data_IF_073421769038
#
_entry.id   IF_073421769038
#
_cell.length_a   1.000
_cell.length_b   1.000
_cell.length_c   1.000
_cell.angle_alpha   90.00
_cell.angle_beta   90.00
_cell.angle_gamma   90.00
#
_symmetry.space_group_name_H-M   'P 1'
#
loop_
_entity.id
_entity.type
_entity.pdbx_description
1 polymer ?
#
# COMPACT_ATOMS: atom_id res chain seq x y z
N UNK A 1 14.68 24.31 -3.46
CA UNK A 1 14.50 22.36 -3.66
C UNK A 1 13.26 22.53 -2.33
N UNK A 2 11.96 22.40 -2.31
CA UNK A 2 11.14 21.82 -1.41
C UNK A 2 10.92 19.91 -1.88
N UNK A 3 11.87 20.07 -0.69
CA UNK A 3 12.12 18.15 -0.62
C UNK A 3 11.22 17.69 0.82
N UNK A 4 10.41 16.59 -0.25
CA UNK A 4 9.29 15.37 0.54
C UNK A 4 7.87 16.27 1.18
N UNK A 5 7.17 16.44 0.01
CA UNK A 5 5.44 16.62 0.27
C UNK A 5 5.10 15.28 0.20
N UNK A 6 4.83 14.53 1.02
CA UNK A 6 4.19 13.46 1.32
C UNK A 6 4.04 13.32 3.19
N UNK A 7 3.43 12.19 3.44
CA UNK A 7 2.42 11.90 5.18
C UNK A 7 3.14 12.88 6.05
N UNK A 8 2.62 13.67 7.05
CA UNK A 8 3.35 14.46 7.99
C UNK A 8 3.73 14.17 8.84
N UNK A 9 3.43 12.45 9.27
CA UNK A 9 3.44 11.72 10.05
C UNK A 9 3.99 10.23 10.32
N UNK A 10 5.17 9.71 10.71
CA UNK A 10 4.44 8.17 11.14
C UNK A 10 3.43 7.49 12.05
N UNK A 11 3.24 6.17 11.74
CA UNK A 11 2.34 5.57 12.46
C UNK A 11 2.87 5.60 13.66
N UNK A 12 2.44 5.99 15.12
CA UNK A 12 3.10 5.80 16.60
C UNK A 12 2.09 5.05 17.06
N UNK A 13 2.31 4.64 18.30
CA UNK A 13 1.48 3.74 19.52
C UNK A 13 0.20 3.58 19.22
N UNK A 14 -0.67 4.91 19.22
CA UNK A 14 -1.65 5.13 19.77
C UNK A 14 -2.82 4.37 18.43
N UNK A 15 -1.74 4.83 16.70
CA UNK A 15 -2.38 4.58 16.01
C UNK A 15 -2.41 2.60 15.84
N UNK A 16 -1.71 2.27 16.16
CA UNK A 16 -1.46 0.35 16.86
C UNK A 16 -2.42 0.16 18.01
N UNK A 17 -2.11 0.69 18.65
CA UNK A 17 -3.05 0.69 19.88
C UNK A 17 -4.81 0.32 19.84
N UNK A 18 -5.07 1.80 18.70
CA UNK A 18 -6.55 1.53 18.21
C UNK A 18 -6.97 0.53 17.36
N UNK A 19 -6.45 -0.12 16.96
CA UNK A 19 -7.10 -1.56 16.02
C UNK A 19 -7.52 -2.26 16.95
N UNK A 20 -6.58 -2.08 18.50
CA UNK A 20 -7.19 -2.99 19.69
C UNK A 20 -7.83 -2.90 20.94
N UNK A 21 -7.98 -1.31 21.09
CA UNK A 21 -8.41 -0.96 22.11
C UNK A 21 -9.97 -1.12 22.46
N UNK A 22 -10.65 -1.49 20.87
CA UNK A 22 -12.16 -2.16 21.48
C UNK A 22 -12.05 -3.52 21.93
N UNK A 23 -11.10 -4.04 22.19
CA UNK A 23 -11.32 -5.70 22.83
C UNK A 23 -11.75 -6.47 21.63
N UNK A 24 -11.57 -6.19 20.19
CA UNK A 24 -11.90 -6.94 19.46
C UNK A 24 -11.33 -6.82 17.84
N UNK A 25 -10.89 -7.73 16.93
CA UNK A 25 -10.49 -7.33 15.88
C UNK A 25 -10.52 -8.64 14.85
N UNK A 26 -10.69 -8.63 13.70
CA UNK A 26 -10.93 -9.73 12.45
C UNK A 26 -9.58 -9.64 12.02
N UNK A 27 -8.53 -11.14 11.37
CA UNK A 27 -7.55 -11.11 10.59
C UNK A 27 -7.44 -10.05 9.46
N UNK A 28 -8.62 -9.95 9.16
CA UNK A 28 -8.93 -9.12 7.38
C UNK A 28 -8.76 -7.66 8.59
N UNK A 29 -9.05 -7.42 9.27
CA UNK A 29 -8.56 -5.75 9.56
C UNK A 29 -7.66 -5.86 9.98
N UNK A 30 -7.20 -6.46 10.75
CA UNK A 30 -5.68 -6.74 10.61
C UNK A 30 -4.76 -6.62 10.02
N UNK A 31 -4.87 -7.33 8.57
CA UNK A 31 -3.97 -7.17 7.52
C UNK A 31 -4.33 -5.69 6.56
N UNK A 32 -5.36 -5.47 6.59
CA UNK A 32 -6.03 -4.35 5.58
C UNK A 32 -5.01 -3.02 6.66
N UNK A 33 -5.07 -2.97 7.99
CA UNK A 33 -4.17 -2.11 9.42
C UNK A 33 -2.97 -1.97 8.69
N UNK A 34 -2.40 -3.15 8.56
CA UNK A 34 -0.96 -3.28 8.79
C UNK A 34 -0.39 -2.91 7.35
N UNK A 35 -1.18 -3.26 6.19
CA UNK A 35 -1.06 -3.18 4.99
C UNK A 35 -1.35 -1.56 4.29
N UNK A 36 -2.21 -0.84 5.28
CA UNK A 36 -2.59 0.27 4.77
C UNK A 36 -1.88 1.38 5.93
N UNK A 37 -2.83 1.90 6.85
CA UNK A 37 -2.44 2.63 8.00
C UNK A 37 -1.21 2.50 8.88
N UNK A 38 -0.73 1.09 9.00
CA UNK A 38 0.40 1.02 10.14
C UNK A 38 1.28 1.35 9.50
N UNK A 39 1.90 1.35 8.36
CA UNK A 39 2.65 1.24 7.29
C UNK A 39 2.91 1.79 6.40
N UNK A 40 1.58 1.97 5.50
CA UNK A 40 1.95 2.72 4.66
C UNK A 40 2.71 3.87 4.08
N UNK A 41 1.83 4.50 5.43
CA UNK A 41 3.24 6.25 5.52
C UNK A 41 4.35 6.09 5.60
N UNK A 42 5.00 5.13 6.24
CA UNK A 42 6.44 4.61 5.96
C UNK A 42 7.11 4.56 5.13
N UNK A 43 6.47 4.45 4.02
CA UNK A 43 6.66 3.81 2.42
C UNK A 43 6.59 5.11 1.71
N UNK A 44 5.31 6.14 2.10
CA UNK A 44 5.14 7.32 1.71
C UNK A 44 6.66 8.25 2.07
N UNK A 45 6.86 8.30 3.20
CA UNK A 45 7.71 9.68 3.87
C UNK A 45 9.04 9.33 3.44
N UNK A 46 9.22 7.79 3.54
CA UNK A 46 10.77 7.64 2.94
C UNK A 46 11.09 7.62 1.58
N UNK A 47 10.26 6.92 1.07
CA UNK A 47 10.44 7.20 -0.84
C UNK A 47 10.31 8.28 -1.17
N UNK A 48 9.50 9.26 -0.36
CA UNK A 48 9.33 10.76 -1.02
C UNK A 48 8.76 10.67 -2.10
N UNK A 49 8.36 11.91 -2.72
CA UNK A 49 7.93 12.26 -3.95
C UNK A 49 8.07 13.15 -4.58
N UNK A 50 8.65 13.98 -5.95
CA UNK A 50 8.89 15.36 -5.88
C UNK A 50 8.96 15.08 -7.67
N UNK A 51 9.04 16.25 -8.38
CA UNK A 51 9.09 16.67 -9.75
C UNK A 51 7.77 16.83 -10.53
N UNK A 52 6.52 16.87 -9.45
CA UNK A 52 5.47 16.57 -9.86
C UNK A 52 5.01 18.11 -11.36
N UNK A 53 4.44 18.18 -12.20
CA UNK A 53 4.53 18.90 -13.25
C UNK A 53 3.21 20.82 -12.93
N UNK A 54 2.75 20.10 -12.46
CA UNK A 54 1.80 21.19 -11.74
C UNK A 54 2.30 21.31 -10.28
N UNK A 55 1.89 22.51 -9.05
CA UNK A 55 2.18 23.11 -7.80
C UNK A 55 0.50 22.43 -7.37
N UNK A 56 0.28 21.55 -7.13
CA UNK A 56 -0.96 20.84 -6.57
C UNK A 56 -1.04 20.86 -5.02
N UNK A 57 0.50 21.60 -4.45
CA UNK A 57 0.71 20.70 -3.28
C UNK A 57 0.04 21.71 -2.16
N UNK A 58 -1.19 21.25 -2.24
CA UNK A 58 -1.89 21.86 -0.80
C UNK A 58 -2.04 20.28 0.27
N UNK A 59 -1.86 20.33 1.45
CA UNK A 59 -1.67 19.75 2.55
C UNK A 59 -3.12 19.65 3.01
N UNK A 60 -4.08 18.67 2.38
CA UNK A 60 -5.75 19.03 3.46
C UNK A 60 -5.34 19.40 5.00
N UNK A 61 -6.58 19.38 5.39
CA UNK A 61 -6.61 19.84 7.00
C UNK A 61 -6.13 18.50 7.73
N UNK A 62 -6.60 17.07 7.17
CA UNK A 62 -6.24 16.06 7.58
C UNK A 62 -5.05 15.66 7.59
N UNK A 63 -3.50 16.36 6.77
CA UNK A 63 -2.97 15.83 6.77
C UNK A 63 -2.03 15.04 5.78
N UNK A 64 -2.99 14.74 4.88
CA UNK A 64 -2.98 13.95 3.27
C UNK A 64 -2.16 15.00 2.48
N UNK A 65 -1.27 14.56 1.59
CA UNK A 65 -0.85 15.23 0.61
C UNK A 65 -1.59 15.18 -0.44
N UNK A 66 -2.13 15.94 -1.46
CA UNK A 66 -2.71 15.64 -2.69
C UNK A 66 -1.92 14.84 -3.68
N UNK A 67 -0.45 15.09 -3.48
CA UNK A 67 1.09 14.20 -3.90
C UNK A 67 0.95 12.58 -3.80
N UNK A 68 0.21 12.46 -2.77
CA UNK A 68 0.45 10.54 -2.48
C UNK A 68 -1.22 10.30 -3.07
N UNK A 69 -2.45 10.79 -3.34
CA UNK A 69 -3.29 10.27 -4.30
C UNK A 69 -3.09 10.29 -5.42
N UNK A 70 -2.41 11.51 -6.36
CA UNK A 70 -1.66 11.62 -7.83
C UNK A 70 -1.02 10.39 -8.19
N UNK A 71 0.29 10.23 -6.92
CA UNK A 71 0.77 8.82 -7.42
C UNK A 71 0.06 7.27 -7.18
N UNK A 72 -0.91 7.33 -6.32
CA UNK A 72 -1.69 6.18 -6.34
C UNK A 72 -2.95 5.69 -7.34
N UNK A 73 -2.73 7.21 -7.74
CA UNK A 73 -3.89 6.41 -9.12
C UNK A 73 -3.05 7.09 -10.49
N UNK A 74 -1.69 7.72 -10.35
CA UNK A 74 -0.96 6.89 -11.53
C UNK A 74 -1.06 5.51 -11.87
N UNK A 75 -0.73 5.01 -10.58
CA UNK A 75 -0.37 3.32 -10.33
C UNK A 75 -1.40 2.85 -10.61
N UNK A 76 -2.64 3.56 -10.19
CA UNK A 76 -3.49 2.69 -10.89
C UNK A 76 -4.16 2.74 -12.28
N UNK A 77 -3.81 3.89 -12.55
CA UNK A 77 -3.86 4.35 -14.11
C UNK A 77 -2.75 3.24 -15.33
N UNK A 78 -2.03 3.22 -14.19
CA UNK A 78 -0.21 2.06 -15.11
C UNK A 78 -0.83 0.36 -15.03
N UNK A 79 -1.55 0.23 -13.96
CA UNK A 79 -2.10 -0.91 -14.07
C UNK A 79 -2.64 -1.58 -15.23
N UNK A 80 -3.69 -0.58 -15.40
CA UNK A 80 -4.62 -0.80 -16.60
C UNK A 80 -4.21 -0.50 -18.24
N UNK A 81 -2.59 -0.12 -18.08
CA UNK A 81 -2.19 0.52 -19.23
C UNK A 81 -2.49 1.68 -19.67
N UNK A 82 -3.12 2.55 -18.98
CA UNK A 82 -2.92 4.12 -19.58
C UNK A 82 -1.65 4.72 -19.09
N UNK A 83 -1.25 4.54 -18.39
CA UNK A 83 0.07 5.29 -17.80
C UNK A 83 1.24 4.28 -18.39
N UNK A 84 2.17 5.12 -18.86
CA UNK A 84 3.59 4.07 -19.18
C UNK A 84 4.82 4.66 -18.42
N UNK A 85 5.81 4.03 -18.37
CA UNK A 85 7.01 3.98 -17.25
C UNK A 85 8.34 3.52 -18.42
N UNK A 86 9.18 4.47 -18.44
CA UNK A 86 10.08 4.15 -19.30
C UNK A 86 11.10 3.30 -19.09
N UNK A 87 11.18 1.98 -19.26
CA UNK A 87 12.12 0.38 -19.04
C UNK A 87 13.73 0.41 -18.61
N UNK A 88 14.27 2.29 -18.87
CA UNK A 88 15.19 2.28 -18.25
C UNK A 88 15.64 3.60 -18.38
N UNK A 89 16.47 4.60 -17.51
CA UNK A 89 17.23 5.50 -17.79
C UNK A 89 18.60 5.21 -17.62
N UNK A 90 18.98 6.51 -18.16
CA UNK A 90 20.29 5.99 -17.15
C UNK A 90 20.83 7.95 -16.66
N UNK A 91 21.76 7.89 -15.89
CA UNK A 91 21.95 9.19 -15.18
C UNK A 91 21.91 10.68 -16.09
N UNK A 92 22.15 10.53 -17.31
CA UNK A 92 22.29 11.81 -18.32
C UNK A 92 21.27 11.91 -18.98
N UNK A 93 20.07 10.68 -18.97
CA UNK A 93 18.83 11.18 -19.76
C UNK A 93 18.47 11.93 -18.70
N UNK A 94 17.34 13.10 -19.47
CA UNK A 94 16.75 14.39 -18.96
C UNK A 94 15.44 14.00 -18.29
N UNK A 95 15.57 14.53 -17.23
CA UNK A 95 14.31 14.13 -16.24
C UNK A 95 12.89 13.69 -17.18
N UNK A 96 12.67 15.01 -17.67
CA UNK A 96 11.05 14.82 -18.56
C UNK A 96 11.34 13.73 -19.38
N UNK A 97 12.05 12.92 -19.71
CA UNK A 97 12.38 11.77 -20.80
C UNK A 97 12.31 10.27 -19.45
N UNK A 98 12.74 10.44 -18.71
CA UNK A 98 12.43 9.43 -17.60
C UNK A 98 11.71 9.51 -16.53
N UNK A 99 10.30 10.35 -17.20
CA UNK A 99 9.03 10.45 -15.84
C UNK A 99 8.28 9.51 -17.03
N UNK A 100 6.81 9.12 -15.79
CA UNK A 100 5.91 8.20 -16.43
C UNK A 100 5.20 9.91 -17.96
N UNK A 101 4.18 8.77 -18.72
CA UNK A 101 3.70 9.62 -19.36
C UNK A 101 2.33 8.84 -20.02
N UNK A 102 1.32 9.36 -20.25
CA UNK A 102 0.19 8.72 -21.17
C UNK A 102 0.34 9.00 -22.56
N UNK A 103 1.04 7.76 -23.43
CA UNK A 103 1.01 8.02 -24.91
C UNK A 103 -0.29 8.35 -25.74
N UNK A 104 -0.08 9.35 -26.32
CA UNK A 104 -1.47 10.25 -27.21
C UNK A 104 -1.94 9.24 -28.14
N UNK A 105 -1.37 8.44 -28.08
CA UNK A 105 -2.52 6.85 -28.58
C UNK A 105 -3.23 6.15 -28.25
N UNK A 106 -2.66 6.10 -26.58
CA UNK A 106 -3.93 5.48 -25.63
C UNK A 106 -5.23 6.26 -25.59
N UNK A 107 -4.89 7.99 -25.05
CA UNK A 107 -5.37 9.34 -24.82
C UNK A 107 -6.15 9.58 -26.51
N UNK A 108 -6.37 9.51 -27.49
CA UNK A 108 -6.91 9.91 -28.55
C UNK A 108 -8.47 9.63 -28.85
N UNK A 109 -8.93 10.65 -29.12
CA UNK A 109 -10.64 10.81 -28.99
C UNK A 109 -11.28 10.01 -27.65
N UNK A 110 -10.58 10.20 -26.37
CA UNK A 110 -11.64 10.32 -25.31
C UNK A 110 -11.26 11.91 -24.53
N UNK A 111 -12.88 12.09 -24.32
CA UNK A 111 -12.66 13.54 -23.60
C UNK A 111 -11.91 13.16 -21.91
N UNK A 112 -12.01 14.30 -20.93
CA UNK A 112 -11.28 14.05 -20.28
C UNK A 112 -12.02 13.34 -19.06
N UNK A 113 -13.32 13.77 -19.41
CA UNK A 113 -14.60 13.31 -18.71
C UNK A 113 -15.07 11.75 -18.78
N UNK A 114 -14.92 11.01 -20.06
CA UNK A 114 -14.73 10.12 -20.44
C UNK A 114 -13.48 9.11 -20.07
N UNK A 115 -12.64 9.57 -19.92
CA UNK A 115 -11.49 8.84 -19.61
C UNK A 115 -11.62 8.85 -18.32
N UNK A 116 -11.65 9.40 -17.45
CA UNK A 116 -11.92 9.15 -16.10
C UNK A 116 -13.47 8.31 -15.88
N UNK A 117 -14.03 8.30 -16.68
CA UNK A 117 -15.16 6.84 -16.54
C UNK A 117 -14.50 6.09 -16.98
N UNK A 118 -13.90 5.42 -18.33
CA UNK A 118 -13.45 4.72 -18.64
C UNK A 118 -12.29 3.99 -17.48
N UNK A 119 -11.80 4.74 -16.96
CA UNK A 119 -10.85 4.23 -16.02
C UNK A 119 -11.18 3.71 -14.62
N UNK A 120 -12.66 4.02 -14.66
CA UNK A 120 -13.23 3.38 -13.39
C UNK A 120 -12.95 4.47 -12.10
N UNK A 121 -12.05 5.57 -12.26
CA UNK A 121 -11.63 6.41 -11.05
C UNK A 121 -12.77 7.22 -10.20
N UNK A 122 -14.10 7.36 -10.92
CA UNK A 122 -15.06 7.59 -10.45
C UNK A 122 -15.79 6.79 -9.26
N UNK A 123 -15.00 5.25 -9.43
CA UNK A 123 -15.47 4.66 -7.94
C UNK A 123 -14.52 4.34 -7.25
N UNK A 124 -13.59 5.07 -6.92
CA UNK A 124 -12.54 4.98 -5.93
C UNK A 124 -12.66 5.63 -4.96
N UNK A 125 -13.45 5.50 -3.97
CA UNK A 125 -14.33 6.22 -3.04
C UNK A 125 -13.75 6.93 -2.16
N UNK A 126 -12.26 6.90 -1.99
CA UNK A 126 -11.15 6.89 -1.27
C UNK A 126 -10.99 8.61 -1.83
N UNK A 127 -11.11 8.82 -3.22
CA UNK A 127 -10.53 10.18 -4.14
C UNK A 127 -11.93 10.75 -4.98
N UNK A 128 -13.07 10.56 -5.01
CA UNK A 128 -13.82 11.36 -5.81
C UNK A 128 -14.62 12.40 -5.88
N UNK A 129 -14.99 12.40 -4.10
CA UNK A 129 -16.18 13.51 -3.88
C UNK A 129 -14.73 14.71 -3.22
N UNK A 130 -13.71 14.69 -2.59
CA UNK A 130 -13.17 15.61 -1.84
C UNK A 130 -12.31 16.76 -2.68
N UNK A 131 -11.57 15.24 -2.99
CA UNK A 131 -9.97 15.42 -4.01
C UNK A 131 -10.94 16.38 -5.54
N UNK A 132 -11.93 15.68 -5.91
CA UNK A 132 -12.71 16.22 -7.29
C UNK A 132 -13.41 18.04 -6.89
N UNK A 133 -14.11 17.90 -5.39
CA UNK A 133 -14.77 19.06 -5.17
C UNK A 133 -13.41 19.94 -4.42
N UNK A 134 -12.49 19.59 -4.21
CA UNK A 134 -10.85 20.32 -3.90
C UNK A 134 -10.32 20.80 -5.07
N UNK A 135 -10.44 19.77 -6.06
CA UNK A 135 -9.95 20.38 -7.53
C UNK A 135 -10.82 21.57 -8.57
N UNK A 136 -11.77 21.19 -8.52
CA UNK A 136 -12.91 22.24 -8.83
C UNK A 136 -12.93 23.95 -7.91
N UNK A 137 -12.49 23.61 -6.83
CA UNK A 137 -12.66 24.57 -6.01
C UNK A 137 -11.16 25.06 -5.88
N UNK A 138 -10.49 24.86 -6.12
CA UNK A 138 -8.90 25.49 -6.58
C UNK A 138 -8.81 25.72 -8.42
N UNK A 139 -10.28 25.59 -8.74
CA UNK A 139 -10.14 26.06 -10.40
C UNK A 139 -9.22 25.34 -11.45
N UNK A 140 -9.02 24.24 -10.86
CA UNK A 140 -8.06 23.15 -11.88
C UNK A 140 -9.15 22.28 -12.98
N UNK A 141 -8.69 22.55 -14.12
CA UNK A 141 -9.18 21.86 -15.10
C UNK A 141 -9.17 20.26 -15.01
N UNK A 142 -10.06 19.82 -15.28
CA UNK A 142 -10.26 18.00 -15.52
C UNK A 142 -8.86 17.77 -16.12
N UNK A 143 -8.58 18.58 -17.28
CA UNK A 143 -7.35 18.44 -18.63
C UNK A 143 -6.05 18.54 -17.26
N UNK A 144 -5.85 19.23 -16.41
CA UNK A 144 -4.43 19.42 -15.56
C UNK A 144 -4.50 18.33 -14.77
N UNK A 145 -5.73 17.46 -14.09
CA UNK A 145 -5.72 16.03 -12.94
C UNK A 145 -4.93 14.93 -14.36
N UNK A 146 -5.54 15.59 -15.43
CA UNK A 146 -5.46 13.94 -16.43
C UNK A 146 -3.38 14.14 -16.52
N UNK A 147 -3.41 15.35 -16.91
CA UNK A 147 -1.84 15.72 -16.94
C UNK A 147 -0.86 16.07 -15.87
N UNK A 148 -0.91 15.61 -14.49
CA UNK A 148 -0.80 14.97 -13.33
C UNK A 148 -1.14 13.85 -13.57
N UNK A 149 -2.14 12.93 -13.28
CA UNK A 149 -1.75 11.46 -13.12
C UNK A 149 -0.87 10.96 -14.54
N UNK A 150 -0.48 11.79 -15.82
CA UNK A 150 0.02 10.62 -16.42
C UNK A 150 1.60 11.20 -16.08
N UNK A 151 2.18 12.17 -15.13
CA UNK A 151 3.07 12.79 -15.48
C UNK A 151 4.17 12.33 -13.99
N UNK A 152 3.55 12.39 -13.08
CA UNK A 152 3.61 12.19 -11.22
C UNK A 152 4.75 12.65 -11.33
N UNK A 153 5.61 13.10 -11.78
CA UNK A 153 6.82 13.44 -11.61
C UNK A 153 7.90 11.99 -10.95
N UNK A 154 8.26 11.77 -10.16
CA UNK A 154 9.43 10.57 -9.27
C UNK A 154 9.19 10.18 -8.31
N UNK A 155 9.04 9.00 -7.47
CA UNK A 155 8.97 8.46 -6.09
C UNK A 155 10.27 7.73 -6.35
N UNK A 156 11.31 7.85 -4.82
CA UNK A 156 11.57 6.88 -4.22
C UNK A 156 11.34 5.08 -4.09
N UNK A 157 12.00 4.57 -4.02
CA UNK A 157 11.95 2.87 -4.01
C UNK A 157 11.17 2.78 -2.95
N UNK A 158 11.06 3.23 -1.86
CA UNK A 158 10.39 3.28 -1.00
C UNK A 158 8.67 3.44 -1.16
N UNK A 159 8.34 4.06 -1.71
CA UNK A 159 7.05 4.78 -2.45
C UNK A 159 6.06 3.65 -2.77
N UNK A 160 7.17 3.12 -3.39
CA UNK A 160 6.21 2.04 -4.56
C UNK A 160 6.45 0.66 -4.47
N UNK A 161 5.91 -0.31 -5.34
CA UNK A 161 6.43 -1.87 -5.36
C UNK A 161 7.79 -2.06 -5.48
N UNK A 162 8.54 -1.27 -5.74
CA UNK A 162 10.14 -1.52 -5.59
C UNK A 162 10.91 -1.31 -3.80
N UNK A 163 9.37 -1.06 -3.13
CA UNK A 163 10.38 -0.72 -1.76
C UNK A 163 11.45 -2.01 -1.35
N UNK A 164 10.86 -3.42 -1.70
CA UNK A 164 12.20 -4.10 -0.99
C UNK A 164 13.53 -4.03 -1.36
N UNK A 165 13.66 -3.10 -2.49
CA UNK A 165 14.96 -2.84 -3.34
C UNK A 165 15.82 -1.88 -2.04
N UNK A 166 15.05 -0.90 -1.10
CA UNK A 166 15.58 -0.58 0.39
C UNK A 166 15.74 -1.14 1.38
N UNK A 167 16.56 -1.01 1.95
CA UNK A 167 17.19 -2.32 2.92
C UNK A 167 16.40 -1.91 4.12
N UNK A 168 15.74 -0.41 4.29
CA UNK A 168 14.78 -0.29 5.48
C UNK A 168 13.04 -0.78 5.42
N UNK A 169 13.05 -1.47 4.03
CA UNK A 169 11.79 -2.30 4.01
C UNK A 169 11.68 -3.44 5.05
N UNK A 170 13.00 -4.19 4.89
CA UNK A 170 12.76 -5.42 6.02
C UNK A 170 13.07 -5.19 7.56
N UNK A 171 13.53 -4.39 7.74
CA UNK A 171 13.09 -4.22 9.40
C UNK A 171 11.55 -3.50 9.99
N UNK A 172 11.43 -3.14 8.75
CA UNK A 172 9.83 -2.37 8.26
C UNK A 172 8.61 -3.96 8.91
N UNK A 173 8.51 -4.69 7.87
CA UNK A 173 7.93 -5.72 7.45
C UNK A 173 8.13 -7.06 9.02
N UNK A 174 9.51 -6.62 9.41
CA UNK A 174 9.63 -7.66 10.96
C UNK A 174 8.44 -7.13 11.69
N UNK A 175 8.29 -5.85 12.20
CA UNK A 175 7.35 -5.19 12.68
C UNK A 175 6.15 -5.52 13.04
N UNK A 176 5.84 -5.43 11.43
CA UNK A 176 4.27 -6.36 11.09
C UNK A 176 3.92 -7.82 11.56
N UNK A 177 5.11 -8.60 11.61
CA UNK A 177 4.96 -10.09 11.85
C UNK A 177 4.90 -9.77 13.11
N UNK A 178 5.92 -9.31 13.91
CA UNK A 178 5.79 -9.27 15.74
C UNK A 178 4.04 -8.61 16.27
N UNK A 179 3.64 -7.57 15.30
CA UNK A 179 2.16 -7.26 15.84
C UNK A 179 1.46 -8.24 15.75
N UNK A 180 1.49 -8.53 14.53
CA UNK A 180 1.08 -10.13 14.33
C UNK A 180 0.54 -11.04 15.46
N UNK A 181 1.98 -11.24 15.32
CA UNK A 181 1.79 -12.33 16.85
C UNK A 181 1.74 -12.15 18.19
N UNK A 182 1.74 -10.36 18.45
CA UNK A 182 1.01 -10.36 19.56
C UNK A 182 -0.34 -9.84 19.59
N UNK A 183 -0.96 -9.60 18.77
CA UNK A 183 -2.60 -9.94 18.81
C UNK A 183 -2.79 -11.56 18.83
N UNK A 184 -2.26 -12.69 18.14
CA UNK A 184 -2.26 -13.54 18.36
C UNK A 184 -2.20 -14.13 19.80
N UNK A 185 -1.37 -13.46 20.42
CA UNK A 185 -1.42 -14.05 22.03
C UNK A 185 -2.26 -13.02 22.76
N UNK A 186 -2.81 -12.25 22.78
CA UNK A 186 -4.08 -11.77 23.20
C UNK A 186 -4.93 -12.18 22.94
N UNK A 187 -5.11 -12.80 21.48
CA UNK A 187 -6.51 -13.83 21.14
C UNK A 187 -6.27 -15.31 22.19
N UNK A 188 -5.68 -15.59 22.19
CA UNK A 188 -5.39 -17.03 23.25
C UNK A 188 -5.91 -16.80 24.38
N UNK A 189 -5.08 -15.95 24.42
CA UNK A 189 -5.38 -15.09 26.04
C UNK A 189 -6.52 -14.46 26.50
N UNK A 190 -7.62 -14.68 25.88
CA UNK A 190 -8.96 -14.07 25.62
C UNK A 190 -8.66 -12.59 26.68
N UNK A 191 -7.81 -11.85 26.22
CA UNK A 191 -8.25 -10.54 26.47
C UNK A 191 -8.39 -9.62 25.40
N UNK A 192 -8.89 -10.20 24.39
CA UNK A 192 -8.87 -9.89 23.32
C UNK A 192 -9.72 -10.65 22.02
N UNK A 193 -10.89 -10.52 21.60
CA UNK A 193 -11.48 -11.15 20.80
C UNK A 193 -11.04 -11.04 19.38
N UNK A 194 -10.37 -12.37 18.52
CA UNK A 194 -9.57 -12.39 17.87
C UNK A 194 -10.18 -12.80 16.75
N UNK A 195 -10.98 -12.88 15.86
CA UNK A 195 -11.63 -13.58 14.74
C UNK A 195 -10.53 -13.57 13.46
N UNK A 196 -9.66 -15.12 13.57
CA UNK A 196 -8.93 -15.48 12.87
C UNK A 196 -9.26 -16.28 11.06
N UNK A 197 -10.64 -15.87 11.18
CA UNK A 197 -11.31 -16.38 10.25
C UNK A 197 -10.55 -15.47 8.52
N UNK A 198 -10.07 -16.47 7.45
CA UNK A 198 -9.54 -15.63 6.77
C UNK A 198 -10.35 -15.05 5.68
N UNK A 199 -10.15 -13.51 5.75
CA UNK A 199 -10.60 -12.52 5.06
C UNK A 199 -9.66 -11.71 4.05
N UNK A 200 -10.56 -10.93 3.21
CA UNK A 200 -9.78 -9.78 2.84
C UNK A 200 -10.90 -8.78 2.95
N UNK A 201 -10.11 -7.58 3.45
CA UNK A 201 -11.05 -6.28 3.15
C UNK A 201 -10.04 -5.35 2.93
N UNK A 202 -11.44 -5.24 1.65
CA UNK A 202 -10.81 -4.37 0.74
C UNK A 202 -11.07 -2.72 1.32
N UNK A 203 -10.07 -2.01 1.06
CA UNK A 203 -10.09 -0.39 1.16
C UNK A 203 -10.48 0.19 -0.68
N UNK A 204 -11.31 1.02 -0.22
CA UNK A 204 -12.11 1.47 -1.28
C UNK A 204 -10.76 2.59 -1.83
N UNK A 205 -9.65 2.50 -1.95
CA UNK A 205 -8.54 3.32 -2.46
C UNK A 205 -7.76 3.21 -3.97
N UNK A 206 -7.39 3.94 -3.82
CA UNK A 206 -6.33 3.96 -5.46
C UNK A 206 -5.28 2.53 -5.53
N UNK A 207 -4.73 2.74 -3.87
CA UNK A 207 -4.20 1.45 -4.05
C UNK A 207 -4.94 -0.02 -3.83
N UNK A 208 -6.16 -0.14 -3.78
CA UNK A 208 -7.27 -1.03 -3.54
C UNK A 208 -8.18 -1.10 -4.26
N UNK A 209 -8.43 -0.81 -5.38
CA UNK A 209 -9.60 -0.68 -6.52
C UNK A 209 -10.43 -1.91 -6.71
N UNK A 210 -10.22 -3.25 -6.39
CA UNK A 210 -10.64 -4.50 -6.45
C UNK A 210 -10.35 -5.19 -8.00
N UNK A 211 -9.64 -4.59 -8.63
CA UNK A 211 -9.36 -4.54 -10.10
C UNK A 211 -7.93 -4.79 -10.47
N UNK A 212 -7.97 -6.36 -10.80
CA UNK A 212 -6.65 -7.04 -11.52
C UNK A 212 -6.53 -6.88 -12.77
N UNK A 213 -5.55 -6.34 -13.01
CA UNK A 213 -4.85 -6.38 -14.86
C UNK A 213 -4.19 -7.42 -14.98
N UNK A 214 -4.42 -8.20 -15.76
CA UNK A 214 -3.67 -9.22 -16.52
C UNK A 214 -2.60 -8.98 -17.92
N UNK A 215 -1.37 -8.70 -17.69
CA UNK A 215 -0.47 -8.76 -18.66
C UNK A 215 -0.17 -9.39 -19.50
N UNK A 216 -0.25 -10.76 -19.04
CA UNK A 216 -0.14 -12.21 -19.74
C UNK A 216 -0.49 -11.88 -21.32
N UNK A 217 0.33 -11.93 -22.29
CA UNK A 217 0.38 -11.92 -23.65
C UNK A 217 -0.23 -10.86 -24.22
N UNK A 218 0.19 -9.80 -23.24
CA UNK A 218 0.11 -8.22 -24.17
C UNK A 218 1.57 -7.65 -24.75
N UNK A 219 1.37 -7.96 -25.91
CA UNK A 219 2.79 -7.48 -27.30
C UNK A 219 3.11 -6.82 -27.56
N UNK A 220 1.88 -5.56 -27.81
CA UNK A 220 1.79 -4.50 -28.17
C UNK A 220 2.49 -3.29 -27.24
N UNK A 221 3.46 -2.49 -27.77
CA UNK A 221 3.60 -1.09 -26.78
C UNK A 221 2.71 -0.61 -25.79
N UNK A 222 1.73 -0.40 -27.04
CA UNK A 222 0.20 -0.13 -26.50
C UNK A 222 -0.81 -0.41 -26.18
N UNK A 223 -0.70 -1.81 -26.38
CA UNK A 223 -1.99 -2.77 -25.60
C UNK A 223 -1.72 -2.44 -24.68
N UNK A 224 -3.24 -3.11 -24.10
CA UNK A 224 -3.78 -3.17 -22.63
C UNK A 224 -3.97 -4.44 -22.14
N UNK A 225 -3.70 -4.39 -21.15
CA UNK A 225 -4.06 -5.87 -20.27
C UNK A 225 -5.26 -6.24 -19.90
N UNK A 226 -5.98 -7.21 -19.97
CA UNK A 226 -7.60 -7.16 -19.49
C UNK A 226 -7.60 -7.40 -18.02
N UNK A 227 -8.48 -6.48 -17.99
CA UNK A 227 -8.92 -5.89 -16.17
C UNK A 227 -10.44 -6.59 -15.54
N UNK A 228 -10.24 -7.20 -14.51
CA UNK A 228 -11.76 -7.30 -13.91
C UNK A 228 -11.64 -7.37 -12.40
N UNK A 229 -12.78 -7.45 -12.03
CA UNK A 229 -12.99 -7.15 -10.75
C UNK A 229 -12.21 -8.85 -10.14
N UNK A 230 -11.65 -8.49 -9.34
CA UNK A 230 -11.24 -9.76 -8.45
C UNK A 230 -10.50 -9.51 -7.47
N UNK A 231 -9.57 -10.39 -6.80
CA UNK A 231 -9.01 -10.28 -5.82
C UNK A 231 -7.22 -10.81 -6.41
N UNK A 232 -6.40 -9.77 -5.80
CA UNK A 232 -5.05 -10.60 -6.65
C UNK A 232 -4.91 -12.19 -6.19
N UNK A 233 -3.92 -12.29 -7.36
CA UNK A 233 -3.06 -13.93 -6.44
C UNK A 233 -2.12 -13.61 -5.36
N UNK A 234 -2.13 -14.00 -4.36
CA UNK A 234 -1.35 -13.79 -3.26
C UNK A 234 -1.95 -14.00 -2.08
N UNK A 235 -3.68 -13.08 -2.18
CA UNK A 235 -3.79 -12.96 -0.95
C UNK A 235 -4.96 -13.99 -0.38
N UNK A 236 -5.10 -14.68 -0.75
CA UNK A 236 -6.44 -16.18 -0.84
C UNK A 236 -5.63 -17.19 0.18
N UNK A 237 -6.38 -17.69 1.03
CA UNK A 237 -5.97 -18.93 2.05
C UNK A 237 -5.06 -19.79 1.57
N UNK A 238 -5.56 -20.45 0.63
CA UNK A 238 -4.75 -21.28 -0.01
C UNK A 238 -3.57 -20.97 -1.33
N UNK A 239 -3.48 -19.54 -1.42
CA UNK A 239 -2.33 -19.44 -2.31
C UNK A 239 -1.16 -19.57 -2.05
N UNK A 240 -0.37 -20.00 -2.88
CA UNK A 240 1.06 -20.35 -2.17
C UNK A 240 1.96 -19.20 -2.70
N UNK A 241 2.80 -18.96 -1.53
CA UNK A 241 3.98 -18.24 -1.35
C UNK A 241 5.16 -18.34 -2.57
N UNK A 242 5.92 -17.80 -2.94
CA UNK A 242 7.47 -17.95 -3.93
C UNK A 242 8.45 -18.50 -3.56
N UNK A 243 8.54 -18.83 -2.04
CA UNK A 243 9.48 -19.50 -1.04
C UNK A 243 9.64 -20.56 -0.38
N UNK A 244 10.94 -21.19 -0.59
CA UNK A 244 11.35 -22.35 -0.55
C UNK A 244 12.44 -22.51 0.46
N UNK A 245 12.84 -23.23 0.73
CA UNK A 245 13.92 -23.65 1.77
C UNK A 245 14.16 -22.60 3.66
N UNK A 246 12.37 -22.54 3.85
CA UNK A 246 12.39 -21.07 4.69
C UNK A 246 12.34 -21.71 6.43
N UNK A 247 12.25 -23.02 6.64
CA UNK A 247 13.12 -24.04 7.88
C UNK A 247 14.33 -24.83 7.60
N UNK A 248 14.65 -25.21 6.10
CA UNK A 248 16.18 -25.32 6.18
C UNK A 248 16.24 -25.35 4.85
N UNK A 249 17.57 -25.68 4.83
CA UNK A 249 18.09 -25.37 3.22
C UNK A 249 17.74 -27.04 2.44
N UNK A 250 17.42 -27.67 3.05
CA UNK A 250 16.71 -29.18 2.23
C UNK A 250 15.51 -29.32 2.01
N UNK A 251 14.94 -28.38 2.77
CA UNK A 251 13.42 -27.92 2.37
C UNK A 251 12.65 -27.92 1.14
N UNK A 252 12.17 -28.14 0.55
CA UNK A 252 11.55 -27.78 -1.28
C UNK A 252 10.48 -27.66 -0.93
N UNK A 253 9.97 -27.78 0.80
CA UNK A 253 8.24 -27.23 0.68
C UNK A 253 8.18 -25.75 0.16
N UNK A 254 7.13 -25.40 -0.33
CA UNK A 254 5.93 -24.45 -0.92
C UNK A 254 5.25 -24.34 0.29
N UNK A 255 4.88 -22.92 0.12
CA UNK A 255 3.98 -22.61 1.77
C UNK A 255 2.96 -22.10 0.93
N UNK A 256 1.78 -22.83 1.56
CA UNK A 256 0.25 -21.81 1.29
C UNK A 256 0.47 -20.37 2.63
N UNK A 257 -0.16 -19.69 1.88
CA UNK A 257 -0.38 -18.23 3.02
C UNK A 257 -0.89 -19.25 4.30
N UNK A 258 -2.17 -19.76 4.52
CA UNK A 258 -2.88 -20.73 5.52
C UNK A 258 -1.49 -21.39 6.42
N UNK A 259 -0.67 -22.14 5.39
CA UNK A 259 0.23 -22.69 6.43
C UNK A 259 1.28 -22.28 6.78
N UNK A 260 1.71 -21.00 6.24
CA UNK A 260 2.60 -20.21 6.41
C UNK A 260 2.53 -19.23 7.75
N UNK A 261 0.93 -18.52 7.59
CA UNK A 261 0.57 -18.11 8.79
C UNK A 261 0.32 -19.27 10.37
N UNK A 262 -0.16 -20.16 9.74
CA UNK A 262 0.28 -21.30 11.41
C UNK A 262 1.66 -21.62 11.86
N UNK A 263 2.85 -21.68 10.63
CA UNK A 263 4.58 -21.16 10.84
C UNK A 263 4.78 -20.52 11.75
N UNK A 264 4.17 -18.63 11.37
CA UNK A 264 4.65 -18.15 12.09
C UNK A 264 4.04 -17.71 13.36
N UNK A 265 3.30 -19.03 14.08
CA UNK A 265 2.71 -18.87 15.02
C UNK A 265 3.58 -18.32 16.66
N UNK A 266 3.38 -17.65 17.36
CA UNK A 266 4.13 -17.29 18.54
C UNK A 266 4.02 -18.55 19.22
N UNK A 267 3.48 -19.64 19.37
CA UNK A 267 3.82 -20.75 20.24
C UNK A 267 4.27 -21.95 19.43
N UNK A 268 4.78 -21.44 17.73
CA UNK A 268 5.68 -22.74 17.13
C UNK A 268 7.06 -22.79 17.72
N UNK A 269 7.55 -23.44 18.40
CA UNK A 269 8.53 -23.57 18.64
C UNK A 269 9.92 -24.24 17.40
N UNK A 270 9.57 -24.53 16.32
CA UNK A 270 10.16 -24.96 15.16
C UNK A 270 10.44 -23.41 14.32
N UNK A 271 10.71 -22.50 14.82
CA UNK A 271 10.23 -20.83 14.24
C UNK A 271 12.22 -20.91 15.02
N UNK A 272 12.96 -20.31 13.77
CA UNK A 272 14.22 -20.10 14.22
C UNK A 272 14.70 -19.08 15.11
N UNK A 273 13.29 -17.87 15.22
CA UNK A 273 13.83 -16.67 15.69
C UNK A 273 12.85 -16.58 16.75
N UNK A 274 12.55 -15.76 17.54
CA UNK A 274 11.79 -14.97 18.21
C UNK A 274 11.78 -14.10 18.82
N UNK A 275 10.99 -13.09 18.95
CA UNK A 275 10.76 -11.71 19.31
C UNK A 275 11.01 -11.68 21.02
N UNK A 276 12.09 -10.48 21.20
CA UNK A 276 12.53 -10.35 22.99
C UNK A 276 11.25 -9.79 23.68
N UNK A 277 10.02 -9.28 22.89
CA UNK A 277 9.22 -8.96 23.72
C UNK A 277 8.40 -8.09 22.92
N UNK A 278 6.93 -8.98 22.91
CA UNK A 278 5.64 -8.64 22.17
C UNK A 278 5.12 -7.49 22.39
N UNK A 279 4.68 -7.17 23.57
CA UNK A 279 3.90 -6.01 24.60
C UNK A 279 4.95 -5.17 24.55
N UNK A 280 6.41 -4.63 24.47
CA UNK A 280 7.05 -3.99 24.36
C UNK A 280 7.46 -2.83 23.87
N UNK A 281 6.52 -1.91 23.56
CA UNK A 281 6.86 -0.82 21.76
C UNK A 281 6.90 0.30 23.00
N UNK A 282 8.94 0.89 22.54
CA UNK A 282 8.89 2.20 22.70
C UNK A 282 8.05 3.24 21.92
N UNK A 283 7.80 4.19 23.48
CA UNK A 283 7.21 5.29 22.96
C UNK A 283 5.53 5.25 23.03
N UNK A 284 5.33 3.72 23.15
CA UNK A 284 3.50 4.04 24.18
C UNK A 284 3.90 3.90 25.85
N UNK A 285 2.43 4.47 26.50
CA UNK A 285 2.44 4.57 27.14
C UNK A 285 3.08 3.52 28.28
N UNK A 286 3.63 4.18 29.14
CA UNK A 286 4.91 2.75 30.08
C UNK A 286 5.33 1.85 28.99
N UNK A 287 5.84 1.97 27.69
CA UNK A 287 6.34 1.02 26.79
C UNK A 287 5.67 0.13 26.43
N UNK A 288 4.20 -0.02 27.16
CA UNK A 288 3.35 -1.43 26.54
C UNK A 288 2.36 -0.91 25.54
N UNK A 289 2.31 -1.89 24.41
CA UNK A 289 1.21 -1.71 23.55
C UNK A 289 -0.56 -1.93 24.43
N UNK A 290 -0.25 -2.97 25.21
CA UNK A 290 -1.18 -2.90 26.07
C UNK A 290 -1.68 -1.66 27.15
N UNK A 291 -0.89 -1.47 27.77
CA UNK A 291 -1.08 0.16 28.24
C UNK A 291 -1.99 1.04 27.14
N UNK A 292 -0.91 1.33 26.16
CA UNK A 292 -1.53 1.99 25.60
C UNK A 292 -3.03 2.01 24.64
N UNK A 293 -3.22 0.57 24.57
CA UNK A 293 -5.08 0.12 23.78
C UNK A 293 -5.78 0.37 25.31
N UNK A 294 -5.76 0.21 26.64
CA UNK A 294 -6.11 0.22 27.81
C UNK A 294 -6.52 -0.91 27.95
N UNK A 295 -6.00 -1.88 27.81
CA UNK A 295 -6.26 -3.66 28.02
C UNK A 295 -6.00 -4.24 29.31
N UNK A 296 -6.76 -4.81 29.97
CA UNK A 296 -6.35 -5.48 31.09
C UNK A 296 -5.89 -6.80 30.78
N UNK A 297 -4.74 -7.28 31.25
CA UNK A 297 -4.08 -8.47 31.25
C UNK A 297 -4.61 -9.53 32.76
#
# INVERSE_FOLDING_TARGET
>A
YDLADGNTRFPNCTDFASYISNGSITFSALAAAVNGQLHGPVHLMIGGHWGMKHDFFKVDKQGYSTSDDFLLTSKFLWRQGFVRTPNYCSDDTPHSECTASCPEKIMRNISTHEFLEHTGFWNITAIPNQFVEDSISANLTTQLLIEEFCHVGSAGEMFTSAAPQDPTFWPLHGNAERYLQYIRILGEKNIIDYNQTWGYDHEDSASDTHVVCDWAGVEGEFDRPTCKKEVCAGHKLNDLLPFEHLMSASDDKVYSNKEFYELISPYNHELPYAYDGLDTWRGCTNNSLTTEADLTL
#
